data_IF_041861869396
#
_entry.id   IF_041861869396
#
_cell.length_a   1.000
_cell.length_b   1.000
_cell.length_c   1.000
_cell.angle_alpha   90.00
_cell.angle_beta   90.00
_cell.angle_gamma   90.00
#
_symmetry.space_group_name_H-M   'P 1'
#
loop_
_entity.id
_entity.type
_entity.pdbx_description
1 polymer ?
#
# COMPACT_ATOMS: atom_id res chain seq x y z
N UNK A 1 2.70 16.30 -9.38
CA UNK A 1 2.11 16.20 -8.30
C UNK A 1 2.21 14.71 -7.79
N UNK A 2 1.91 14.07 -8.81
CA UNK A 2 1.95 12.24 -8.73
C UNK A 2 3.03 11.68 -7.99
N UNK A 3 4.31 12.06 -9.16
CA UNK A 3 5.71 11.73 -8.50
C UNK A 3 6.30 12.23 -6.91
N UNK A 4 5.82 13.15 -6.64
CA UNK A 4 6.14 13.87 -5.26
C UNK A 4 5.48 12.90 -4.54
N UNK A 5 4.07 12.78 -4.47
CA UNK A 5 3.33 12.59 -3.66
C UNK A 5 2.89 11.32 -3.24
N UNK A 6 3.33 10.36 -4.45
CA UNK A 6 3.32 8.72 -4.66
C UNK A 6 4.58 7.78 -4.82
N UNK A 7 5.30 8.77 -5.70
CA UNK A 7 6.76 7.93 -5.61
C UNK A 7 7.88 7.92 -4.32
N UNK A 8 7.86 9.22 -4.19
CA UNK A 8 9.11 10.06 -3.07
C UNK A 8 8.11 8.90 -2.08
N UNK A 9 7.38 9.13 -0.90
CA UNK A 9 7.53 8.65 0.21
C UNK A 9 7.31 7.01 -0.48
N UNK A 10 6.85 6.49 -0.83
CA UNK A 10 7.16 4.76 -1.76
C UNK A 10 8.53 4.50 -1.46
N UNK A 11 9.41 5.08 -2.17
CA UNK A 11 10.76 4.99 -2.29
C UNK A 11 11.58 5.09 -0.50
N UNK A 12 11.42 6.03 -0.13
CA UNK A 12 11.72 6.23 1.10
C UNK A 12 10.97 5.11 2.08
N UNK A 13 9.72 4.90 1.96
CA UNK A 13 9.65 3.90 3.31
C UNK A 13 9.93 2.29 2.74
N UNK A 14 9.81 2.20 1.46
CA UNK A 14 10.73 0.98 1.03
C UNK A 14 12.40 0.92 1.56
N UNK A 15 12.62 1.55 1.36
CA UNK A 15 14.19 2.14 1.60
C UNK A 15 14.21 1.91 3.36
N UNK A 16 13.21 2.49 4.22
CA UNK A 16 13.21 2.22 5.80
C UNK A 16 13.03 0.67 5.87
N UNK A 17 11.84 -0.03 5.02
CA UNK A 17 11.59 -1.14 5.45
C UNK A 17 12.79 -2.39 5.22
N UNK A 18 13.97 -2.14 3.80
CA UNK A 18 14.83 -2.89 3.72
C UNK A 18 16.04 -2.21 4.63
N UNK A 19 16.26 -1.44 5.00
CA UNK A 19 17.16 -0.89 6.11
C UNK A 19 16.78 -1.91 7.49
N UNK A 20 15.76 -2.07 8.07
CA UNK A 20 15.37 -2.41 9.02
C UNK A 20 15.53 -4.14 8.87
N UNK A 21 15.41 -4.56 7.93
CA UNK A 21 15.81 -6.12 7.99
C UNK A 21 17.27 -6.28 7.59
N UNK A 22 18.10 -5.51 7.55
CA UNK A 22 19.55 -5.67 7.34
C UNK A 22 20.35 -6.17 8.88
N UNK A 23 20.59 -7.51 8.65
CA UNK A 23 21.59 -8.07 9.80
C UNK A 23 22.50 -6.94 9.87
N UNK A 24 23.66 -7.50 9.47
CA UNK A 24 24.74 -6.86 8.83
C UNK A 24 25.31 -5.82 7.72
N UNK A 25 25.66 -4.51 8.46
CA UNK A 25 26.01 -3.21 7.82
C UNK A 25 27.32 -3.59 7.04
N UNK A 26 27.61 -3.82 6.06
CA UNK A 26 29.15 -3.32 5.75
C UNK A 26 29.84 -2.32 5.96
N UNK A 27 31.15 -2.20 6.36
CA UNK A 27 31.82 -1.28 5.98
C UNK A 27 32.92 -1.12 5.14
N UNK A 28 32.42 -0.04 4.60
CA UNK A 28 33.94 1.08 3.55
C UNK A 28 34.56 1.46 4.37
N UNK A 29 36.08 0.46 3.43
CA UNK A 29 37.50 0.53 4.30
C UNK A 29 38.11 2.11 4.14
N UNK A 30 38.14 3.12 5.18
CA UNK A 30 38.73 4.53 4.95
C UNK A 30 37.76 5.39 5.83
N UNK A 31 36.43 5.16 5.71
CA UNK A 31 35.76 6.32 6.42
C UNK A 31 34.63 6.35 7.41
N UNK A 32 34.79 5.02 8.25
CA UNK A 32 33.82 4.84 8.93
C UNK A 32 32.53 4.59 8.70
N UNK A 33 32.09 5.35 7.23
CA UNK A 33 30.86 4.75 7.07
C UNK A 33 30.35 3.47 6.51
N UNK A 34 28.53 3.63 6.97
CA UNK A 34 27.74 2.42 6.47
C UNK A 34 28.50 1.75 4.75
N UNK A 35 28.46 0.93 4.44
CA UNK A 35 28.20 0.58 2.87
C UNK A 35 26.52 -0.12 2.02
N UNK A 36 26.66 -0.99 1.85
CA UNK A 36 25.58 -1.50 1.54
C UNK A 36 25.07 -2.93 2.94
N UNK A 37 24.10 -3.55 2.85
CA UNK A 37 24.38 -4.60 4.03
C UNK A 37 24.68 -6.00 2.96
N UNK A 38 25.13 -6.22 3.75
CA UNK A 38 25.78 -7.76 2.59
C UNK A 38 24.65 -9.07 3.23
N UNK A 39 24.12 -9.02 4.98
CA UNK A 39 22.86 -9.99 5.17
C UNK A 39 21.88 -9.49 5.29
N UNK A 40 20.60 -9.94 4.80
CA UNK A 40 19.36 -9.71 5.12
C UNK A 40 18.79 -10.79 5.56
N UNK A 41 17.32 -10.15 6.66
CA UNK A 41 17.12 -11.06 7.67
C UNK A 41 15.74 -11.10 6.32
N UNK A 42 15.59 -12.75 5.60
CA UNK A 42 14.26 -12.68 5.03
C UNK A 42 13.21 -13.21 5.70
N UNK A 43 12.86 -13.55 6.58
CA UNK A 43 12.01 -13.86 7.06
C UNK A 43 10.78 -12.37 7.83
N UNK A 44 11.88 -11.23 8.28
CA UNK A 44 11.73 -10.26 8.76
C UNK A 44 11.03 -8.91 7.21
N UNK A 45 12.27 -9.50 6.88
CA UNK A 45 11.66 -8.60 5.26
C UNK A 45 10.50 -9.32 4.82
N UNK A 46 10.17 -10.64 4.29
CA UNK A 46 9.19 -11.01 4.38
C UNK A 46 7.45 -10.72 4.65
N UNK A 47 8.04 -10.97 5.82
CA UNK A 47 6.88 -10.84 6.74
C UNK A 47 5.80 -9.27 6.77
N UNK A 48 7.35 -8.07 6.50
CA UNK A 48 7.20 -6.72 6.59
C UNK A 48 6.60 -5.99 5.36
N UNK A 49 7.38 -6.50 4.09
CA UNK A 49 6.62 -6.86 2.89
C UNK A 49 5.19 -7.12 2.59
N UNK A 50 4.76 -8.21 3.27
CA UNK A 50 3.36 -8.79 3.47
C UNK A 50 2.29 -8.12 4.12
N UNK A 51 3.13 -7.45 5.23
CA UNK A 51 2.14 -6.73 6.35
C UNK A 51 1.76 -5.39 5.49
N UNK A 52 2.25 -4.74 4.84
CA UNK A 52 2.66 -3.31 4.33
C UNK A 52 1.49 -3.79 2.94
N UNK A 53 1.69 -4.69 2.42
CA UNK A 53 1.03 -5.00 1.08
C UNK A 53 -0.75 -5.20 1.74
N UNK A 54 -0.38 -5.64 3.07
CA UNK A 54 -1.61 -6.35 3.32
C UNK A 54 -2.96 -5.06 3.86
N UNK A 55 -1.98 -4.07 4.81
CA UNK A 55 -2.57 -3.12 5.30
C UNK A 55 -2.27 -1.52 3.77
N UNK A 56 -1.64 -1.86 2.91
CA UNK A 56 -2.08 -1.00 1.46
C UNK A 56 -3.33 -1.34 1.11
N UNK A 57 -3.73 -2.57 1.09
CA UNK A 57 -4.43 -3.50 0.32
C UNK A 57 -6.28 -2.44 1.18
N UNK A 58 -6.30 -3.18 2.39
CA UNK A 58 -7.05 -2.91 3.74
C UNK A 58 -7.48 -1.31 3.35
N UNK A 59 -6.25 0.06 3.15
CA UNK A 59 -7.04 1.02 3.45
C UNK A 59 -7.39 1.38 1.77
N UNK A 60 -7.11 0.48 1.13
CA UNK A 60 -7.62 0.77 -0.53
C UNK A 60 -8.75 0.35 -0.24
N UNK A 61 -9.20 -0.67 0.50
CA UNK A 61 -10.84 -1.20 0.21
C UNK A 61 -11.84 -0.22 0.75
N UNK A 62 -11.24 0.63 2.21
CA UNK A 62 -12.26 1.98 2.55
C UNK A 62 -12.90 2.30 2.01
N UNK A 63 -12.55 3.52 0.22
CA UNK A 63 -13.53 4.01 -0.32
C UNK A 63 -14.21 3.05 -0.90
N UNK A 64 -13.84 2.08 -1.33
CA UNK A 64 -14.61 0.68 -2.31
C UNK A 64 -15.79 0.57 -1.27
N UNK A 65 -15.61 0.85 -0.11
CA UNK A 65 -17.06 0.00 0.97
C UNK A 65 -17.80 1.24 1.17
N UNK A 66 -17.00 2.25 1.02
CA UNK A 66 -17.91 3.43 1.03
C UNK A 66 -18.70 3.79 0.26
N UNK A 67 -18.38 3.69 -1.13
CA UNK A 67 -18.96 3.73 -2.38
C UNK A 67 -20.07 2.62 -2.30
N UNK A 68 -20.06 1.70 -1.91
CA UNK A 68 -20.70 0.47 -1.99
C UNK A 68 -22.07 0.79 -1.07
N UNK A 69 -21.67 1.67 0.09
CA UNK A 69 -22.77 2.10 0.90
C UNK A 69 -23.77 3.18 0.55
N UNK A 70 -22.67 4.29 -0.34
CA UNK A 70 -24.02 5.24 -0.30
C UNK A 70 -24.53 5.10 -1.97
N UNK A 71 -23.53 4.01 -2.76
CA UNK A 71 -24.43 3.77 -4.47
C UNK A 71 -25.25 3.11 -3.91
N UNK A 72 -25.94 2.34 -2.75
CA UNK A 72 -27.28 1.57 -2.55
C UNK A 72 -28.91 2.17 -3.66
N UNK A 73 -28.74 3.22 -3.44
CA UNK A 73 -29.57 3.66 -4.54
C UNK A 73 -29.59 4.13 -5.86
N UNK A 74 -28.22 3.70 -6.34
CA UNK A 74 -28.08 4.47 -7.33
C UNK A 74 -28.31 2.73 -8.97
N UNK A 75 -29.58 3.05 -9.45
CA UNK A 75 -30.06 2.22 -10.40
C UNK A 75 -29.24 2.60 -11.64
N UNK A 76 -28.44 1.49 -11.98
CA UNK A 76 -27.36 1.50 -12.97
C UNK A 76 -28.33 1.46 -14.04
N UNK A 77 -29.70 0.96 -14.60
CA UNK A 77 -29.87 0.78 -15.79
C UNK A 77 -31.55 1.60 -15.60
N UNK A 78 -31.84 2.50 -16.70
CA UNK A 78 -33.48 2.54 -16.46
C UNK A 78 -34.38 1.75 -16.46
N UNK A 79 -34.69 1.16 -16.39
CA UNK A 79 -35.29 -0.48 -16.01
C UNK A 79 -35.49 -0.54 -14.50
N UNK A 80 -34.73 -0.47 -14.09
CA UNK A 80 -34.74 -0.88 -12.47
C UNK A 80 -35.34 0.65 -12.11
N UNK A 81 -35.55 1.93 -12.80
CA UNK A 81 -35.96 3.49 -12.16
C UNK A 81 -37.41 2.86 -12.51
N UNK A 82 -38.40 2.60 -13.61
CA UNK A 82 -39.28 2.40 -14.04
C UNK A 82 -39.82 1.27 -13.35
N UNK A 83 -39.48 -0.01 -12.17
CA UNK A 83 -39.98 -0.79 -11.92
C UNK A 83 -40.42 -0.32 -10.60
N UNK A 84 -39.25 0.35 -10.03
CA UNK A 84 -39.82 1.35 -8.98
C UNK A 84 -41.00 2.50 -8.93
N UNK A 85 -40.89 2.95 -9.93
CA UNK A 85 -42.05 3.93 -9.84
C UNK A 85 -43.42 3.02 -10.13
N UNK A 86 -43.73 2.15 -10.92
CA UNK A 86 -44.68 1.39 -11.12
C UNK A 86 -45.12 0.65 -9.59
N UNK A 87 -44.50 0.61 -9.20
CA UNK A 87 -44.72 -0.44 -7.82
C UNK A 87 -44.82 0.64 -6.49
N UNK A 88 -44.94 1.91 -6.90
CA UNK A 88 -45.40 3.11 -5.66
C UNK A 88 -46.55 3.99 -5.88
#
# INVERSE_FOLDING_TARGET
LVSLMATLPSSVFWGWIIDKSCVMWNTVCGRGSRGACELYDTEKLRLMTHLTYGIMRLISSIPDIAVFYFAKDLLLTDYQRTEKTELK
#
